data_IF_449384831395
#
_entry.id   IF_449384831395
#
_cell.length_a   1.000
_cell.length_b   1.000
_cell.length_c   1.000
_cell.angle_alpha   90.00
_cell.angle_beta   90.00
_cell.angle_gamma   90.00
#
_symmetry.space_group_name_H-M   'P 1'
#
loop_
_entity.id
_entity.type
_entity.pdbx_description
1 polymer ?
#
# COMPACT_ATOMS: atom_id res chain seq x y z
N UNK A 1 -35.37 -11.89 -23.24
CA UNK A 1 -34.29 -12.29 -21.97
C UNK A 1 -35.32 -11.98 -20.87
N UNK A 2 -35.79 -13.34 -19.93
CA UNK A 2 -36.90 -13.38 -18.95
C UNK A 2 -35.63 -12.92 -17.34
N UNK A 3 -36.52 -11.98 -16.36
CA UNK A 3 -35.77 -10.91 -15.60
C UNK A 3 -35.35 -12.06 -14.72
N UNK A 4 -34.14 -11.92 -14.22
CA UNK A 4 -33.16 -12.60 -13.29
C UNK A 4 -34.07 -12.87 -11.72
N UNK A 5 -33.97 -13.87 -11.17
CA UNK A 5 -34.94 -14.17 -9.89
C UNK A 5 -34.29 -12.66 -9.05
N UNK A 6 -33.13 -12.06 -8.97
CA UNK A 6 -32.60 -11.10 -8.25
C UNK A 6 -33.12 -9.66 -8.13
N UNK A 7 -34.18 -9.57 -10.05
CA UNK A 7 -34.35 -8.27 -10.39
C UNK A 7 -35.54 -9.03 -9.99
N UNK A 8 -36.39 -9.90 -10.26
CA UNK A 8 -37.88 -10.37 -9.23
C UNK A 8 -38.37 -9.97 -8.17
N UNK A 9 -37.11 -9.92 -7.54
CA UNK A 9 -37.00 -9.70 -5.71
C UNK A 9 -36.61 -8.25 -5.45
N UNK A 10 -36.42 -7.48 -6.13
CA UNK A 10 -36.03 -5.85 -6.76
C UNK A 10 -37.50 -5.36 -6.36
N UNK A 11 -38.00 -6.27 -8.08
CA UNK A 11 -39.17 -5.27 -8.36
C UNK A 11 -40.19 -5.41 -7.16
N UNK A 12 -40.46 -6.92 -7.08
CA UNK A 12 -41.45 -6.91 -5.62
C UNK A 12 -40.91 -6.00 -4.22
N UNK A 13 -39.53 -5.70 -4.11
CA UNK A 13 -39.55 -4.66 -2.84
C UNK A 13 -39.75 -2.97 -3.57
N UNK A 14 -39.93 -2.86 -4.48
CA UNK A 14 -39.91 -1.27 -4.95
C UNK A 14 -41.46 -1.42 -5.19
N UNK A 15 -42.20 -2.44 -5.54
CA UNK A 15 -43.79 -2.33 -5.95
C UNK A 15 -44.53 -2.46 -3.79
N UNK A 16 -43.97 -2.80 -3.27
CA UNK A 16 -44.42 -3.71 -1.53
C UNK A 16 -43.65 -1.64 -1.09
N UNK A 17 -43.06 -1.42 -1.26
CA UNK A 17 -42.36 0.35 -1.03
C UNK A 17 -42.99 1.41 -1.43
N UNK A 18 -43.95 0.92 -2.94
CA UNK A 18 -44.37 1.88 -3.11
C UNK A 18 -46.02 1.91 -2.53
N UNK A 19 -46.80 0.41 -1.86
CA UNK A 19 -47.95 0.55 -1.52
C UNK A 19 -48.09 0.93 -0.48
N UNK A 20 -47.24 0.58 0.39
CA UNK A 20 -47.05 0.59 1.65
C UNK A 20 -46.27 2.32 2.85
N UNK A 21 -45.63 2.91 1.92
CA UNK A 21 -44.98 4.21 1.96
C UNK A 21 -43.82 3.64 2.42
N UNK A 22 -42.60 4.77 2.92
CA UNK A 22 -41.20 4.30 2.53
C UNK A 22 -41.38 3.98 4.16
N UNK A 23 -41.35 5.02 5.03
CA UNK A 23 -41.38 4.49 6.31
C UNK A 23 -41.74 3.19 6.95
N UNK A 24 -42.88 2.93 6.60
CA UNK A 24 -43.64 1.65 7.09
C UNK A 24 -42.97 0.58 7.03
N UNK A 25 -42.67 0.67 5.51
CA UNK A 25 -42.24 -0.57 5.01
C UNK A 25 -39.94 -0.74 5.90
N UNK A 26 -39.50 0.34 5.94
CA UNK A 26 -38.77 0.05 6.55
C UNK A 26 -38.70 -0.16 8.31
N UNK A 27 -39.79 0.22 8.89
CA UNK A 27 -40.28 0.19 10.34
C UNK A 27 -40.39 -1.20 10.22
N UNK A 28 -41.30 -1.85 9.31
CA UNK A 28 -41.51 -3.39 9.11
C UNK A 28 -40.39 -4.20 8.92
N UNK A 29 -38.95 -3.26 7.95
CA UNK A 29 -37.88 -4.39 7.61
C UNK A 29 -36.93 -4.41 9.09
N UNK A 30 -36.86 -3.40 10.13
CA UNK A 30 -36.12 -3.24 11.28
C UNK A 30 -36.77 -4.21 12.41
N UNK A 31 -38.23 -4.12 12.34
CA UNK A 31 -38.77 -5.04 13.43
C UNK A 31 -38.34 -6.64 12.90
N UNK A 32 -38.49 -7.06 11.88
CA UNK A 32 -38.52 -8.17 11.49
C UNK A 32 -36.89 -8.53 11.19
N UNK A 33 -35.88 -7.43 11.33
CA UNK A 33 -34.54 -7.98 11.72
C UNK A 33 -34.40 -8.31 13.29
N UNK A 34 -35.04 -6.82 13.79
CA UNK A 34 -35.27 -7.07 15.44
C UNK A 34 -35.77 -8.76 16.17
N UNK A 35 -36.58 -9.48 15.40
CA UNK A 35 -36.86 -10.14 15.70
C UNK A 35 -36.29 -11.66 15.19
N UNK A 36 -35.50 -11.67 14.58
CA UNK A 36 -34.12 -12.97 14.25
C UNK A 36 -32.78 -12.44 14.45
N UNK A 37 -32.61 -11.13 15.16
CA UNK A 37 -31.25 -10.58 15.71
C UNK A 37 -31.12 -11.05 16.59
N UNK A 38 -30.29 -12.07 17.55
CA UNK A 38 -29.90 -12.16 18.36
C UNK A 38 -28.37 -11.67 18.72
N UNK A 39 -27.93 -11.00 19.06
CA UNK A 39 -26.59 -10.00 19.40
C UNK A 39 -25.35 -11.35 20.11
N UNK A 40 -24.28 -11.23 19.26
CA UNK A 40 -23.21 -12.48 19.89
C UNK A 40 -22.90 -12.52 21.08
N UNK A 41 -22.96 -11.47 22.02
CA UNK A 41 -22.61 -11.48 23.17
C UNK A 41 -23.61 -12.04 23.81
N UNK A 42 -24.93 -12.38 23.84
CA UNK A 42 -26.41 -12.45 24.12
C UNK A 42 -25.80 -14.54 23.97
N UNK A 43 -24.98 -14.54 23.41
CA UNK A 43 -25.10 -16.47 23.10
C UNK A 43 -23.75 -16.96 24.34
N UNK A 44 -24.41 -18.30 24.52
CA UNK A 44 -23.20 -18.93 25.25
C UNK A 44 -22.47 -19.57 24.22
N UNK A 45 -21.45 -19.70 25.11
CA UNK A 45 -20.39 -20.69 23.93
C UNK A 45 -20.77 -21.88 23.23
N UNK A 46 -21.38 -22.55 23.65
CA UNK A 46 -21.98 -23.99 23.00
C UNK A 46 -22.87 -23.11 21.93
N UNK A 47 -23.97 -22.33 22.02
CA UNK A 47 -24.86 -22.11 20.86
C UNK A 47 -23.81 -21.01 19.37
N UNK A 48 -22.88 -20.46 20.37
CA UNK A 48 -21.52 -19.52 19.08
C UNK A 48 -20.93 -20.97 18.35
N UNK A 49 -20.47 -21.92 19.01
CA UNK A 49 -20.24 -23.10 18.68
C UNK A 49 -20.84 -23.50 17.38
N UNK A 50 -22.12 -23.97 17.44
CA UNK A 50 -23.71 -24.20 16.54
C UNK A 50 -23.76 -23.38 15.67
N UNK A 51 -23.63 -21.98 15.97
CA UNK A 51 -23.80 -21.58 14.96
C UNK A 51 -22.93 -20.80 13.59
N UNK A 52 -21.75 -21.52 14.44
CA UNK A 52 -20.45 -21.13 13.52
C UNK A 52 -20.42 -22.59 12.38
N UNK A 53 -20.44 -23.38 13.33
CA UNK A 53 -21.11 -24.88 12.18
C UNK A 53 -21.74 -24.51 11.90
N UNK A 54 -23.06 -24.31 11.72
CA UNK A 54 -24.36 -24.21 10.82
C UNK A 54 -23.25 -23.23 9.20
N UNK A 55 -23.30 -22.13 9.66
CA UNK A 55 -22.47 -21.47 8.62
C UNK A 55 -20.99 -21.73 7.79
N UNK A 56 -20.13 -23.11 8.56
CA UNK A 56 -19.39 -24.19 7.96
C UNK A 56 -20.03 -24.69 6.93
N UNK A 57 -21.25 -25.55 7.77
CA UNK A 57 -22.25 -26.35 6.76
C UNK A 57 -22.35 -25.54 5.37
N UNK A 58 -23.46 -24.60 5.76
CA UNK A 58 -23.75 -23.98 4.23
C UNK A 58 -22.74 -23.30 3.24
N UNK A 59 -21.73 -22.83 4.07
CA UNK A 59 -20.43 -22.42 3.24
C UNK A 59 -20.11 -23.82 2.13
N UNK A 60 -19.79 -25.16 2.68
CA UNK A 60 -19.63 -26.56 2.08
C UNK A 60 -20.41 -26.92 1.53
N UNK A 61 -21.78 -27.02 1.71
CA UNK A 61 -22.83 -27.49 0.38
C UNK A 61 -23.04 -26.20 -0.52
N UNK A 62 -22.75 -25.14 -0.22
CA UNK A 62 -22.60 -23.70 -1.43
C UNK A 62 -21.25 -24.19 -1.79
N UNK A 63 -20.28 -24.26 -1.52
CA UNK A 63 -18.96 -24.85 -2.65
C UNK A 63 -19.10 -25.64 -3.21
N UNK A 64 -19.35 -27.29 -2.79
CA UNK A 64 -19.88 -28.48 -3.27
C UNK A 64 -21.09 -27.95 -4.33
N UNK A 65 -22.05 -27.18 -4.33
CA UNK A 65 -22.92 -26.82 -5.48
C UNK A 65 -22.50 -25.96 -6.51
N UNK A 66 -21.25 -24.92 -6.17
CA UNK A 66 -20.66 -24.36 -7.42
C UNK A 66 -19.83 -25.68 -8.23
N UNK A 67 -19.47 -26.48 -7.72
CA UNK A 67 -18.44 -27.14 -7.77
C UNK A 67 -19.14 -28.00 -9.02
N UNK A 68 -20.02 -28.60 -8.52
CA UNK A 68 -21.57 -29.30 -9.53
C UNK A 68 -21.95 -28.51 -10.66
N UNK A 69 -21.78 -27.71 -10.75
CA UNK A 69 -22.11 -26.33 -11.69
C UNK A 69 -21.32 -26.63 -12.73
N UNK A 70 -19.73 -26.15 -11.97
CA UNK A 70 -18.92 -26.07 -13.13
C UNK A 70 -18.38 -27.29 -13.38
N UNK A 71 -18.49 -28.14 -13.02
CA UNK A 71 -18.05 -29.75 -13.43
C UNK A 71 -19.17 -30.00 -14.50
N UNK A 72 -20.41 -30.12 -14.49
CA UNK A 72 -21.90 -29.99 -15.24
C UNK A 72 -21.19 -29.42 -15.94
N UNK A 73 -20.95 -28.37 -16.57
CA UNK A 73 -20.36 -26.96 -17.50
C UNK A 73 -19.45 -27.71 -18.15
N UNK A 74 -18.61 -28.42 -17.64
CA UNK A 74 -17.16 -29.16 -18.38
C UNK A 74 -17.36 -29.89 -18.97
N UNK A 75 -18.09 -31.03 -18.31
CA UNK A 75 -18.54 -32.29 -19.01
C UNK A 75 -19.75 -31.75 -20.10
N UNK A 76 -20.40 -31.05 -20.54
CA UNK A 76 -21.38 -30.76 -20.97
C UNK A 76 -20.08 -30.17 -22.14
N UNK A 77 -19.13 -29.53 -22.31
CA UNK A 77 -18.35 -29.05 -23.01
C UNK A 77 -17.32 -30.09 -23.43
N UNK A 78 -17.09 -30.74 -23.20
CA UNK A 78 -16.42 -32.56 -23.33
C UNK A 78 -17.08 -33.26 -23.75
N UNK A 79 -18.58 -33.08 -24.11
CA UNK A 79 -19.38 -34.55 -24.54
C UNK A 79 -19.59 -33.59 -25.76
N UNK A 80 -19.50 -32.37 -26.16
CA UNK A 80 -19.65 -31.80 -27.49
C UNK A 80 -18.54 -31.77 -28.19
N UNK A 81 -17.18 -32.24 -27.62
CA UNK A 81 -15.86 -32.35 -28.39
C UNK A 81 -15.51 -33.66 -28.52
N UNK A 82 -15.97 -34.62 -28.02
CA UNK A 82 -16.19 -36.48 -28.17
C UNK A 82 -16.98 -37.04 -29.31
N UNK A 83 -18.22 -36.68 -29.53
CA UNK A 83 -19.16 -36.66 -30.57
C UNK A 83 -18.40 -36.04 -31.90
N UNK A 84 -17.62 -35.25 -31.90
CA UNK A 84 -17.29 -34.70 -33.23
C UNK A 84 -16.04 -35.47 -33.82
N UNK A 85 -15.35 -36.11 -33.40
CA UNK A 85 -14.19 -37.46 -33.63
C UNK A 85 -14.19 -38.18 -34.33
N UNK A 86 -15.33 -38.82 -34.26
CA UNK A 86 -15.63 -39.93 -35.21
C UNK A 86 -16.07 -40.23 -36.58
N UNK A 87 -15.66 -39.29 -37.68
CA UNK A 87 -15.43 -39.58 -39.16
C UNK A 87 -14.60 -39.08 -39.51
N UNK A 88 -13.85 -39.95 -40.23
CA UNK A 88 -12.72 -39.93 -41.10
C UNK A 88 -13.38 -39.24 -42.36
N UNK A 89 -12.37 -38.32 -42.42
CA UNK A 89 -12.31 -37.54 -43.94
C UNK A 89 -11.96 -38.58 -45.08
N UNK A 90 -13.20 -39.15 -46.19
CA UNK A 90 -12.44 -39.46 -47.19
C UNK A 90 -12.27 -38.17 -48.00
N UNK A 91 -11.19 -38.03 -48.76
CA UNK A 91 -10.50 -36.86 -49.53
C UNK A 91 -11.08 -36.26 -51.02
N UNK A 92 -11.68 -35.11 -50.57
CA UNK A 92 -12.91 -34.63 -52.32
C UNK A 92 -11.66 -34.00 -53.14
N UNK A 93 -10.59 -34.87 -53.90
CA UNK A 93 -10.17 -33.67 -55.11
C UNK A 93 -11.16 -34.17 -55.92
N UNK A 94 -12.17 -33.48 -56.77
CA UNK A 94 -12.81 -34.04 -57.75
C UNK A 94 -13.35 -32.49 -58.29
N UNK A 95 -12.95 -32.18 -59.46
CA UNK A 95 -12.92 -31.00 -60.43
C UNK A 95 -14.12 -30.67 -60.58
N UNK A 96 -14.78 -29.33 -60.41
CA UNK A 96 -15.47 -28.74 -61.12
C UNK A 96 -15.66 -28.75 -62.49
N UNK A 97 -16.52 -29.72 -63.34
CA UNK A 97 -17.04 -29.46 -64.86
C UNK A 97 -18.38 -28.92 -65.38
N UNK A 98 -17.99 -28.01 -65.26
CA UNK A 98 -19.52 -27.23 -66.43
C UNK A 98 -19.78 -28.65 -67.67
N UNK A 99 -20.88 -28.40 -67.62
CA UNK A 99 -21.45 -28.78 -69.10
C UNK A 99 -22.71 -28.16 -69.12
N UNK A 100 -22.49 -27.66 -70.46
CA UNK A 100 -24.08 -27.15 -70.91
C UNK A 100 -24.61 -28.30 -71.53
N UNK A 101 -25.85 -27.91 -71.69
CA UNK A 101 -27.06 -28.58 -72.54
C UNK A 101 -26.80 -29.45 -73.25
N UNK A 102 -27.96 -30.87 -73.45
CA UNK A 102 -28.00 -30.95 -74.84
C UNK A 102 -29.62 -32.06 -74.46
N UNK A 103 -30.69 -31.25 -75.36
CA UNK A 103 -32.11 -32.20 -75.79
C UNK A 103 -31.24 -33.11 -76.12
N UNK A 104 -32.25 -34.24 -76.32
CA UNK A 104 -32.47 -35.36 -77.11
C UNK A 104 -34.23 -35.92 -76.60
N UNK A 105 -35.13 -36.21 -77.81
CA UNK A 105 -36.01 -37.47 -77.93
C UNK A 105 -35.33 -38.64 -77.83
N UNK A 106 -36.29 -39.38 -77.59
CA UNK A 106 -35.81 -40.57 -77.14
C UNK A 106 -37.05 -41.79 -77.08
N UNK A 107 -37.77 -41.86 -78.07
CA UNK A 107 -39.11 -42.79 -78.61
C UNK A 107 -38.74 -44.49 -78.24
N UNK A 108 -39.19 -45.23 -77.93
CA UNK A 108 -39.17 -46.60 -78.41
C UNK A 108 -40.36 -47.41 -77.86
N UNK A 109 -41.26 -47.69 -78.80
CA UNK A 109 -42.44 -48.59 -78.46
C UNK A 109 -42.19 -49.75 -78.30
N UNK A 110 -43.24 -51.03 -77.24
CA UNK A 110 -43.61 -52.06 -77.66
C UNK A 110 -44.86 -52.20 -77.68
N UNK A 111 -45.17 -52.21 -79.12
CA UNK A 111 -46.63 -53.12 -79.19
C UNK A 111 -47.33 -54.13 -78.88
N UNK A 112 -49.01 -54.40 -78.13
CA UNK A 112 -49.79 -54.33 -78.84
C UNK A 112 -51.02 -55.36 -78.41
N UNK A 113 -52.53 -55.76 -79.21
CA UNK A 113 -53.16 -54.56 -80.01
C UNK A 113 -54.84 -55.10 -79.71
N UNK A 114 -55.80 -54.16 -79.63
CA UNK A 114 -56.93 -55.02 -80.54
C UNK A 114 -57.87 -53.66 -80.57
N UNK A 115 -58.46 -53.47 -81.70
CA UNK A 115 -59.86 -53.37 -82.25
C UNK A 115 -60.33 -51.82 -82.18
N UNK A 116 -60.33 -50.99 -83.67
CA UNK A 116 -61.21 -50.54 -84.36
C UNK A 116 -62.38 -50.39 -83.52
N UNK A 117 -62.78 -48.89 -83.93
CA UNK A 117 -64.28 -48.68 -84.63
C UNK A 117 -63.99 -46.97 -84.94
N UNK A 118 -64.46 -46.70 -86.22
CA UNK A 118 -64.42 -45.64 -86.68
C UNK A 118 -65.02 -44.29 -86.16
N UNK A 119 -64.11 -43.59 -86.53
CA UNK A 119 -64.15 -42.00 -85.95
C UNK A 119 -65.03 -41.34 -87.10
N UNK A 120 -66.00 -40.28 -86.71
CA UNK A 120 -66.10 -39.31 -87.22
C UNK A 120 -64.80 -37.76 -87.28
N UNK A 121 -64.82 -37.70 -88.43
CA UNK A 121 -63.63 -35.85 -88.80
C UNK A 121 -64.06 -35.14 -87.68
N UNK A 122 -63.86 -35.05 -86.62
CA UNK A 122 -63.76 -33.49 -85.54
C UNK A 122 -62.15 -32.63 -85.88
N UNK A 123 -62.30 -31.89 -86.99
CA UNK A 123 -61.35 -30.41 -86.67
C UNK A 123 -61.54 -29.60 -85.11
N UNK A 124 -60.54 -30.41 -84.45
CA UNK A 124 -59.99 -29.79 -83.31
C UNK A 124 -59.67 -28.43 -83.74
N UNK A 125 -59.63 -27.89 -83.69
CA UNK A 125 -58.66 -26.11 -83.37
C UNK A 125 -57.75 -26.00 -82.30
N UNK A 126 -56.85 -26.62 -82.46
CA UNK A 126 -55.42 -26.65 -81.49
C UNK A 126 -55.31 -25.01 -80.98
N UNK A 127 -56.45 -24.19 -80.39
CA UNK A 127 -55.92 -23.47 -78.78
C UNK A 127 -54.82 -23.69 -78.16
N UNK A 128 -54.02 -23.08 -78.24
CA UNK A 128 -52.86 -23.13 -77.72
C UNK A 128 -53.34 -22.70 -75.88
N UNK A 129 -53.98 -23.32 -74.92
CA UNK A 129 -54.68 -23.20 -73.60
C UNK A 129 -53.63 -21.98 -72.97
N UNK A 130 -53.77 -21.31 -72.87
CA UNK A 130 -52.70 -20.08 -71.73
C UNK A 130 -53.05 -20.40 -70.55
N UNK A 131 -51.64 -21.04 -69.71
CA UNK A 131 -51.65 -21.64 -68.47
C UNK A 131 -52.21 -20.39 -67.31
N UNK A 132 -52.88 -20.94 -67.21
CA UNK A 132 -53.96 -20.10 -65.95
C UNK A 132 -52.80 -19.26 -65.08
N UNK A 133 -53.21 -18.27 -65.02
CA UNK A 133 -52.56 -17.10 -64.03
C UNK A 133 -52.23 -17.52 -62.61
N UNK A 134 -52.94 -18.63 -62.16
CA UNK A 134 -53.12 -19.22 -60.95
C UNK A 134 -51.67 -20.21 -61.20
N UNK A 135 -51.74 -21.26 -61.84
CA UNK A 135 -50.57 -21.86 -61.79
C UNK A 135 -48.98 -21.47 -62.09
N UNK A 136 -49.17 -20.03 -62.86
CA UNK A 136 -47.30 -19.03 -62.89
C UNK A 136 -47.28 -18.75 -61.98
N UNK A 137 -48.94 -18.07 -60.85
CA UNK A 137 -48.13 -17.42 -59.50
C UNK A 137 -47.55 -18.64 -58.59
N UNK A 138 -48.55 -19.82 -58.86
CA UNK A 138 -47.97 -21.11 -57.78
C UNK A 138 -46.23 -21.46 -57.93
N UNK A 139 -46.12 -21.30 -59.15
CA UNK A 139 -44.74 -21.51 -59.66
C UNK A 139 -43.62 -20.69 -59.17
N UNK A 140 -44.26 -19.43 -59.27
CA UNK A 140 -43.47 -18.24 -58.85
C UNK A 140 -42.77 -18.07 -57.49
N UNK A 141 -44.26 -18.39 -56.47
CA UNK A 141 -44.38 -18.56 -54.77
C UNK A 141 -43.19 -19.90 -54.92
N UNK A 142 -43.27 -20.72 -55.21
CA UNK A 142 -42.97 -22.56 -55.15
C UNK A 142 -41.36 -22.12 -55.58
N UNK A 143 -41.17 -21.40 -56.68
CA UNK A 143 -39.56 -20.89 -56.95
C UNK A 143 -38.92 -19.94 -55.85
N UNK A 144 -39.67 -18.97 -55.57
CA UNK A 144 -39.25 -17.89 -54.40
C UNK A 144 -38.97 -18.80 -52.89
N UNK A 145 -40.29 -19.62 -52.59
CA UNK A 145 -39.82 -20.77 -50.91
C UNK A 145 -38.88 -21.37 -51.29
N UNK A 146 -38.14 -22.26 -52.12
CA UNK A 146 -36.94 -23.00 -52.41
C UNK A 146 -35.81 -21.74 -52.78
N UNK A 147 -35.75 -20.63 -53.26
CA UNK A 147 -34.71 -19.18 -53.01
C UNK A 147 -34.64 -18.99 -51.88
N UNK A 148 -35.45 -19.12 -50.68
CA UNK A 148 -35.81 -18.61 -49.57
C UNK A 148 -35.46 -19.51 -48.70
N UNK A 149 -35.27 -20.64 -48.71
CA UNK A 149 -34.65 -22.10 -47.92
C UNK A 149 -32.91 -22.13 -48.37
N UNK A 150 -32.94 -21.95 -49.57
CA UNK A 150 -31.48 -22.19 -50.27
C UNK A 150 -30.36 -20.80 -49.67
N UNK A 151 -31.37 -19.69 -49.00
CA UNK A 151 -30.81 -18.49 -48.72
C UNK A 151 -30.73 -18.64 -47.35
N UNK A 152 -31.36 -19.54 -46.53
CA UNK A 152 -31.24 -19.55 -45.13
C UNK A 152 -30.31 -20.49 -45.23
N UNK A 153 -29.76 -21.64 -45.63
CA UNK A 153 -28.75 -23.12 -45.51
C UNK A 153 -27.49 -22.07 -45.80
N UNK A 154 -27.66 -21.07 -46.60
CA UNK A 154 -26.40 -20.47 -47.17
C UNK A 154 -25.47 -19.46 -46.01
N UNK A 155 -27.22 -18.88 -45.56
CA UNK A 155 -26.76 -17.80 -43.80
C UNK A 155 -26.52 -19.04 -42.67
N UNK A 156 -27.18 -20.28 -42.69
CA UNK A 156 -26.25 -20.63 -41.60
C UNK A 156 -24.88 -21.49 -42.32
N UNK A 157 -24.27 -21.91 -43.32
CA UNK A 157 -23.09 -22.34 -43.15
C UNK A 157 -22.14 -20.74 -43.52
N UNK A 158 -22.47 -20.19 -43.29
CA UNK A 158 -21.68 -18.49 -43.50
C UNK A 158 -21.79 -18.03 -41.95
N UNK A 159 -22.69 -18.77 -40.76
CA UNK A 159 -22.79 -18.21 -39.46
C UNK A 159 -21.78 -19.29 -39.21
N UNK A 160 -21.87 -20.87 -39.48
CA UNK A 160 -20.75 -22.01 -39.16
C UNK A 160 -19.34 -20.95 -39.50
N UNK A 161 -18.92 -20.69 -40.48
CA UNK A 161 -17.59 -20.36 -41.53
C UNK A 161 -17.14 -19.42 -40.44
N UNK A 162 -18.48 -18.24 -40.40
CA UNK A 162 -17.82 -16.62 -39.10
C UNK A 162 -17.74 -17.26 -37.60
N UNK A 163 -18.03 -18.60 -37.19
CA UNK A 163 -17.64 -18.91 -35.47
C UNK A 163 -16.07 -19.63 -35.74
N UNK A 164 -15.92 -20.42 -37.11
CA UNK A 164 -14.96 -20.83 -36.95
C UNK A 164 -13.25 -20.27 -36.48
N UNK A 165 -13.94 -18.84 -38.10
CA UNK A 165 -13.08 -18.04 -38.33
C UNK A 165 -12.33 -17.38 -37.04
N UNK A 166 -13.54 -16.85 -36.03
CA UNK A 166 -13.35 -16.21 -35.53
C UNK A 166 -12.83 -16.92 -34.08
N UNK A 167 -12.93 -18.08 -33.56
CA UNK A 167 -12.40 -19.40 -33.04
C UNK A 167 -10.84 -19.24 -33.62
N UNK A 168 -10.34 -19.08 -34.95
CA UNK A 168 -9.51 -19.57 -35.12
C UNK A 168 -8.52 -18.28 -35.22
N UNK A 169 -8.94 -16.97 -35.09
CA UNK A 169 -8.82 -15.51 -35.10
C UNK A 169 -8.09 -15.56 -33.53
N UNK A 170 -9.19 -15.65 -32.55
CA UNK A 170 -8.84 -16.02 -31.05
C UNK A 170 -7.57 -16.99 -30.97
N UNK A 171 -7.47 -17.73 -31.50
CA UNK A 171 -6.53 -18.79 -31.35
C UNK A 171 -4.98 -18.49 -31.44
N UNK A 172 -5.37 -17.39 -32.88
CA UNK A 172 -4.11 -16.66 -33.84
C UNK A 172 -4.13 -15.90 -32.42
N UNK A 173 -4.47 -14.84 -31.68
CA UNK A 173 -4.49 -13.46 -31.18
C UNK A 173 -3.57 -13.60 -29.99
N UNK A 174 -3.98 -15.28 -29.14
CA UNK A 174 -3.26 -16.14 -28.16
C UNK A 174 -2.20 -16.49 -28.84
N UNK A 175 -1.53 -16.87 -29.80
CA UNK A 175 -0.57 -17.17 -30.14
C UNK A 175 0.63 -16.08 -30.34
N UNK A 176 -0.14 -14.96 -30.93
CA UNK A 176 1.17 -14.12 -31.21
C UNK A 176 1.66 -13.75 -29.72
N UNK A 177 2.83 -13.61 -29.86
CA UNK A 177 3.55 -13.12 -28.90
C UNK A 177 3.80 -11.80 -28.32
N UNK A 178 2.74 -11.44 -27.57
CA UNK A 178 2.97 -10.17 -27.48
C UNK A 178 4.47 -10.08 -26.69
N UNK A 179 5.04 -8.88 -27.36
CA UNK A 179 6.10 -8.39 -27.47
C UNK A 179 7.01 -8.63 -26.11
N UNK A 180 7.96 -8.70 -25.82
CA UNK A 180 8.94 -9.47 -24.34
C UNK A 180 8.80 -7.91 -23.43
N UNK A 181 7.67 -7.62 -22.83
CA UNK A 181 7.93 -6.58 -21.57
C UNK A 181 7.37 -7.17 -20.50
N UNK A 182 6.61 -8.49 -20.44
CA UNK A 182 6.18 -8.34 -19.19
C UNK A 182 6.41 -9.82 -18.69
N UNK A 183 7.73 -9.96 -17.87
CA UNK A 183 7.88 -11.41 -16.80
C UNK A 183 6.82 -11.79 -16.36
N UNK A 184 5.13 -11.40 -16.79
CA UNK A 184 4.32 -11.95 -15.81
C UNK A 184 3.26 -12.62 -16.80
N UNK A 185 2.61 -13.43 -16.09
CA UNK A 185 1.75 -14.72 -16.10
C UNK A 185 2.04 -15.86 -16.46
N UNK A 186 3.86 -16.51 -16.22
CA UNK A 186 3.86 -18.08 -16.05
C UNK A 186 3.63 -18.11 -14.91
N UNK A 187 2.61 -19.37 -14.88
CA UNK A 187 2.10 -20.15 -13.89
C UNK A 187 3.27 -20.76 -12.79
N UNK A 188 3.36 -20.86 -11.79
CA UNK A 188 3.99 -21.79 -10.49
C UNK A 188 5.00 -22.87 -11.14
N UNK A 189 3.88 -23.85 -11.84
CA UNK A 189 4.35 -25.07 -12.35
C UNK A 189 5.20 -24.83 -14.04
N UNK A 190 4.50 -23.80 -14.67
CA UNK A 190 5.85 -23.16 -15.72
C UNK A 190 6.67 -23.26 -15.32
N UNK A 191 6.67 -21.99 -14.26
CA UNK A 191 8.36 -21.34 -13.59
C UNK A 191 9.28 -22.81 -13.38
N UNK A 192 8.98 -23.91 -12.76
CA UNK A 192 9.57 -25.18 -12.44
C UNK A 192 9.85 -25.81 -13.60
N UNK A 193 8.50 -26.02 -14.97
CA UNK A 193 9.27 -26.36 -15.81
C UNK A 193 10.16 -25.98 -16.45
N UNK A 194 10.27 -24.55 -16.41
CA UNK A 194 11.50 -23.70 -16.73
C UNK A 194 12.84 -23.83 -16.02
N UNK A 195 12.83 -24.08 -14.85
CA UNK A 195 13.72 -24.05 -14.46
C UNK A 195 14.24 -25.27 -13.94
N UNK A 196 13.79 -26.08 -14.25
CA UNK A 196 13.98 -27.93 -14.40
C UNK A 196 14.77 -28.00 -15.59
N UNK A 197 14.36 -27.53 -16.91
CA UNK A 197 14.39 -27.38 -18.39
C UNK A 197 16.49 -26.23 -18.15
N UNK A 198 16.12 -25.33 -17.67
CA UNK A 198 17.75 -24.61 -17.50
C UNK A 198 18.66 -25.24 -16.67
N UNK A 199 18.27 -26.16 -15.55
CA UNK A 199 18.91 -27.26 -15.22
C UNK A 199 19.03 -28.59 -15.38
N UNK A 200 19.19 -28.37 -16.98
CA UNK A 200 19.47 -29.42 -18.19
C UNK A 200 18.57 -30.65 -18.07
N UNK A 201 17.79 -30.75 -16.94
CA UNK A 201 16.37 -31.51 -16.83
C UNK A 201 15.23 -31.67 -17.27
N UNK A 202 15.23 -32.99 -17.98
CA UNK A 202 13.23 -33.44 -18.82
C UNK A 202 12.47 -33.12 -17.50
N UNK A 203 11.82 -32.26 -17.38
CA UNK A 203 10.51 -31.94 -16.29
C UNK A 203 9.44 -33.30 -16.31
N UNK A 204 9.70 -34.19 -16.99
CA UNK A 204 9.28 -35.94 -17.10
C UNK A 204 10.08 -36.31 -16.39
N UNK A 205 11.38 -36.92 -15.87
CA UNK A 205 12.83 -37.49 -15.70
C UNK A 205 12.49 -37.01 -13.83
N UNK A 206 11.81 -36.35 -13.54
CA UNK A 206 12.41 -35.70 -12.26
C UNK A 206 11.68 -36.34 -11.37
N UNK A 207 11.93 -36.85 -10.12
CA UNK A 207 11.17 -37.28 -8.96
C UNK A 207 9.96 -36.03 -9.01
N UNK A 208 8.78 -36.82 -8.85
CA UNK A 208 7.61 -36.17 -8.36
C UNK A 208 7.82 -35.34 -6.80
N UNK A 209 8.70 -36.01 -5.92
CA UNK A 209 9.26 -35.30 -4.64
C UNK A 209 9.83 -33.72 -4.93
N UNK A 210 10.71 -34.00 -5.99
CA UNK A 210 11.73 -32.67 -6.07
C UNK A 210 10.46 -31.78 -7.29
N UNK A 211 10.09 -32.19 -7.84
CA UNK A 211 9.06 -31.24 -8.71
C UNK A 211 8.13 -30.86 -7.53
N UNK A 212 7.22 -31.28 -6.68
CA UNK A 212 6.45 -30.36 -5.61
C UNK A 212 7.19 -29.54 -4.98
N UNK A 213 8.36 -29.89 -4.49
CA UNK A 213 9.19 -28.88 -3.45
C UNK A 213 9.52 -27.55 -4.28
N UNK A 214 9.99 -27.16 -5.67
CA UNK A 214 10.40 -26.71 -6.29
C UNK A 214 8.99 -25.88 -6.74
N UNK A 215 7.53 -26.17 -6.66
CA UNK A 215 6.55 -25.92 -7.02
C UNK A 215 6.21 -25.15 -5.47
N UNK A 216 6.50 -26.21 -5.17
CA UNK A 216 6.32 -25.07 -3.95
C UNK A 216 6.68 -24.08 -3.54
N UNK A 217 8.23 -23.70 -3.90
CA UNK A 217 8.74 -22.97 -3.14
C UNK A 217 8.37 -21.53 -4.25
N UNK A 218 8.51 -21.76 -6.08
CA UNK A 218 7.52 -21.29 -6.51
C UNK A 218 6.08 -20.27 -6.31
N UNK A 219 5.39 -20.83 -5.45
CA UNK A 219 3.80 -20.47 -5.26
C UNK A 219 4.26 -19.63 -4.07
N UNK A 220 5.53 -20.43 -3.30
CA UNK A 220 5.31 -19.16 -2.04
C UNK A 220 5.99 -17.60 -2.65
N UNK A 221 7.24 -17.87 -3.14
CA UNK A 221 7.44 -16.80 -3.92
C UNK A 221 6.33 -15.83 -4.76
N UNK A 222 5.81 -16.23 -5.43
CA UNK A 222 4.56 -15.48 -6.22
C UNK A 222 3.41 -15.66 -4.65
N UNK A 223 3.21 -16.00 -4.23
CA UNK A 223 2.20 -15.61 -3.39
C UNK A 223 2.91 -14.40 -2.32
N UNK A 224 4.26 -14.10 -1.70
CA UNK A 224 5.17 -13.39 -1.16
C UNK A 224 5.12 -12.02 -2.11
N UNK A 225 5.56 -12.10 -3.17
CA UNK A 225 4.93 -11.00 -4.33
C UNK A 225 3.76 -10.32 -4.78
N UNK A 226 3.33 -11.47 -4.58
CA UNK A 226 1.58 -10.57 -4.56
C UNK A 226 0.99 -9.73 -3.49
N UNK A 227 1.83 -10.61 -1.93
CA UNK A 227 1.50 -9.97 -1.05
C UNK A 227 2.20 -8.60 -0.80
N UNK A 228 3.45 -8.41 -1.89
CA UNK A 228 4.02 -7.18 -1.59
C UNK A 228 3.38 -5.76 -2.38
N UNK A 229 3.09 -6.54 -3.53
CA UNK A 229 2.33 -5.70 -4.21
C UNK A 229 0.82 -5.46 -3.85
N UNK A 230 0.22 -5.65 -3.29
CA UNK A 230 -1.03 -5.52 -2.70
C UNK A 230 -0.97 -4.80 -1.33
N UNK A 231 0.48 -5.07 -0.58
CA UNK A 231 0.37 -4.39 0.90
C UNK A 231 1.44 -2.82 0.31
N UNK A 232 0.65 -1.72 0.10
CA UNK A 232 1.31 -0.37 -0.41
C UNK A 232 1.63 0.23 0.89
N UNK A 233 1.26 -0.20 2.06
CA UNK A 233 1.52 0.47 3.34
C UNK A 233 3.01 -0.09 4.18
N UNK A 234 3.78 0.98 4.34
CA UNK A 234 5.05 0.77 5.18
C UNK A 234 5.20 -0.30 6.32
N UNK A 235 4.13 -0.29 6.72
CA UNK A 235 4.33 -1.59 7.61
C UNK A 235 4.15 -2.62 7.70
N UNK A 236 3.12 -3.07 6.85
CA UNK A 236 2.87 -4.22 6.25
C UNK A 236 4.11 -4.84 5.23
N UNK A 237 4.98 -4.20 4.13
CA UNK A 237 5.70 -4.22 3.89
C UNK A 237 7.05 -4.08 4.40
N UNK A 238 7.20 -3.54 6.30
CA UNK A 238 8.21 -4.18 6.80
C UNK A 238 8.10 -5.54 7.66
N UNK A 239 6.81 -5.67 7.98
CA UNK A 239 6.51 -7.45 8.06
C UNK A 239 7.19 -8.49 7.38
N UNK A 240 6.94 -7.82 5.84
CA UNK A 240 7.24 -8.97 4.83
C UNK A 240 8.58 -9.32 4.90
N UNK A 241 9.10 -8.26 5.01
CA UNK A 241 11.02 -7.96 4.99
C UNK A 241 11.43 -8.64 6.59
N UNK A 242 10.65 -8.50 7.56
CA UNK A 242 11.61 -9.08 8.67
C UNK A 242 10.80 -10.64 8.36
N UNK A 243 9.44 -11.46 7.92
CA UNK A 243 9.63 -12.84 7.62
C UNK A 243 10.54 -13.11 6.18
N UNK A 244 10.66 -12.84 5.57
CA UNK A 244 11.57 -12.88 4.44
C UNK A 244 13.48 -13.15 4.47
N UNK A 245 13.28 -11.90 5.20
CA UNK A 245 14.97 -11.17 5.39
C UNK A 245 15.47 -12.15 7.24
N UNK A 246 16.34 -13.00 7.24
CA UNK A 246 17.33 -13.07 8.19
C UNK A 246 18.57 -13.36 8.26
N UNK A 247 19.04 -13.73 9.50
CA UNK A 247 20.41 -14.48 9.44
C UNK A 247 20.70 -14.99 8.42
N UNK A 248 20.13 -16.45 8.09
CA UNK A 248 20.03 -17.70 7.07
C UNK A 248 20.27 -17.21 5.86
N UNK A 249 19.65 -15.94 5.62
CA UNK A 249 20.06 -15.84 4.00
C UNK A 249 20.96 -14.52 3.80
N UNK A 250 21.15 -14.31 4.88
CA UNK A 250 22.58 -13.50 4.90
C UNK A 250 23.74 -14.11 5.05
N UNK A 251 23.79 -15.12 5.54
CA UNK A 251 24.95 -15.90 6.09
C UNK A 251 25.43 -16.81 4.67
N UNK A 252 24.13 -17.20 3.60
CA UNK A 252 24.35 -17.90 2.21
C UNK A 252 24.44 -16.52 1.12
N UNK A 253 24.57 -15.19 1.62
CA UNK A 253 24.54 -14.49 0.53
C UNK A 253 23.36 -14.34 -0.31
N UNK A 254 22.42 -14.56 0.07
CA UNK A 254 21.41 -15.06 -0.81
C UNK A 254 20.28 -13.82 -0.94
N UNK A 255 20.81 -12.57 -0.36
CA UNK A 255 19.82 -11.10 0.26
C UNK A 255 19.30 -10.96 -1.63
N UNK A 256 20.24 -11.05 -2.60
CA UNK A 256 20.08 -10.05 -4.06
C UNK A 256 18.99 -11.30 -4.69
N UNK A 257 19.80 -12.37 -4.65
CA UNK A 257 18.26 -13.48 -4.99
C UNK A 257 16.76 -13.52 -4.39
N UNK A 258 16.94 -13.51 -3.31
CA UNK A 258 15.65 -13.29 -2.72
C UNK A 258 14.99 -11.93 -3.05
N UNK A 259 15.49 -11.11 -2.96
CA UNK A 259 14.99 -9.61 -3.56
C UNK A 259 14.89 -9.69 -5.05
N UNK A 260 15.21 -10.06 -6.18
CA UNK A 260 14.70 -10.68 -7.46
C UNK A 260 13.49 -11.43 -7.41
N UNK A 261 13.47 -12.54 -6.56
CA UNK A 261 12.30 -13.45 -6.65
C UNK A 261 11.25 -13.00 -5.92
N UNK A 262 11.44 -11.98 -4.21
CA UNK A 262 10.22 -11.75 -3.95
C UNK A 262 9.86 -10.13 -4.24
N UNK A 263 10.24 -9.56 -5.36
CA UNK A 263 10.13 -8.25 -5.66
C UNK A 263 10.75 -6.90 -4.24
N UNK A 264 10.99 -7.95 -3.21
CA UNK A 264 11.09 -6.46 -1.55
C UNK A 264 12.25 -6.01 -2.29
N UNK A 265 12.47 -4.50 -1.78
CA UNK A 265 13.85 -4.01 -1.91
C UNK A 265 15.06 -4.39 -1.16
N UNK A 266 16.12 -4.48 -2.19
CA UNK A 266 17.34 -5.17 -1.58
C UNK A 266 17.88 -4.55 -0.38
N UNK A 267 17.83 -3.46 -0.59
CA UNK A 267 18.36 -2.46 0.99
C UNK A 267 17.35 -2.62 2.41
N UNK A 268 16.55 -3.31 1.97
CA UNK A 268 15.37 -3.30 3.47
C UNK A 268 15.37 -4.45 3.63
N UNK A 269 15.67 -5.70 2.86
CA UNK A 269 15.59 -7.21 3.16
C UNK A 269 17.23 -6.99 4.01
N UNK A 270 18.42 -6.19 3.20
CA UNK A 270 19.53 -6.26 3.95
C UNK A 270 19.81 -5.53 5.47
N UNK A 271 18.62 -4.51 5.76
CA UNK A 271 18.69 -3.83 6.98
C UNK A 271 18.17 -4.52 8.08
N UNK A 272 17.12 -5.70 7.71
CA UNK A 272 16.72 -6.56 9.03
C UNK A 272 17.78 -7.28 9.70
N UNK A 273 17.56 -6.73 10.78
CA UNK A 273 18.62 -7.16 12.17
C UNK A 273 18.05 -8.49 13.21
N UNK A 274 16.90 -7.92 12.97
CA UNK A 274 15.59 -9.48 13.61
C UNK A 274 14.15 -9.58 13.39
N UNK A 275 13.80 -10.81 13.48
CA UNK A 275 12.72 -11.52 12.82
C UNK A 275 11.52 -10.99 13.71
N UNK A 276 11.72 -10.36 15.23
CA UNK A 276 10.75 -9.89 16.46
C UNK A 276 10.51 -8.73 15.83
N UNK A 277 8.89 -9.28 15.26
CA UNK A 277 8.14 -7.50 15.05
C UNK A 277 7.85 -6.96 16.05
N UNK A 278 7.57 -7.52 17.24
CA UNK A 278 7.28 -6.74 18.33
C UNK A 278 8.56 -5.98 19.18
N UNK A 279 9.65 -6.31 18.97
CA UNK A 279 10.69 -5.53 19.38
C UNK A 279 11.52 -4.31 18.25
N UNK A 280 10.78 -4.51 17.57
CA UNK A 280 10.71 -3.18 16.20
C UNK A 280 10.39 -2.21 16.64
N UNK A 281 8.22 -2.68 17.25
CA UNK A 281 7.83 -2.07 17.55
C UNK A 281 7.69 -1.05 18.86
N UNK A 282 8.53 -1.64 19.72
CA UNK A 282 8.84 -1.61 21.13
C UNK A 282 9.87 -0.36 21.20
N UNK A 283 10.95 -0.47 19.99
CA UNK A 283 12.26 0.17 19.71
C UNK A 283 11.32 1.78 19.16
N UNK A 284 10.15 1.44 18.38
CA UNK A 284 9.75 2.45 17.45
C UNK A 284 9.15 3.41 18.85
N UNK A 285 8.02 2.77 19.46
CA UNK A 285 7.44 3.39 21.02
C UNK A 285 8.14 3.86 21.97
N UNK A 286 9.20 3.09 22.05
CA UNK A 286 10.10 4.06 23.28
C UNK A 286 10.89 5.25 22.41
N UNK A 287 11.23 5.40 21.07
CA UNK A 287 12.03 6.79 20.59
C UNK A 287 10.91 7.68 20.64
N UNK A 288 9.35 7.22 20.50
CA UNK A 288 8.41 8.24 19.99
C UNK A 288 8.44 8.94 21.24
N UNK A 289 8.24 8.30 22.41
CA UNK A 289 8.10 8.80 24.42
C UNK A 289 9.38 9.39 24.46
N UNK A 290 10.74 8.96 23.73
CA UNK A 290 11.74 9.64 23.98
C UNK A 290 11.73 11.41 23.55
N UNK A 291 11.48 11.23 22.32
CA UNK A 291 11.40 12.29 21.27
C UNK A 291 10.06 13.34 22.53
N UNK A 292 8.93 12.85 22.54
CA UNK A 292 7.81 13.58 23.09
C UNK A 292 8.66 14.45 24.60
N UNK A 293 8.95 13.28 25.60
CA UNK A 293 9.94 13.57 26.75
C UNK A 293 11.04 14.83 26.29
N UNK A 294 11.88 14.00 25.02
CA UNK A 294 12.71 15.22 24.94
C UNK A 294 12.06 16.87 24.70
N UNK A 295 11.33 16.88 23.49
CA UNK A 295 10.22 18.22 23.20
C UNK A 295 9.29 18.81 24.63
N UNK A 296 9.01 18.50 25.38
CA UNK A 296 8.44 18.64 26.60
C UNK A 296 9.48 19.46 27.65
N UNK A 297 10.74 18.51 27.70
CA UNK A 297 11.59 19.66 28.63
C UNK A 297 12.12 20.60 27.89
N UNK A 298 12.52 20.64 26.43
CA UNK A 298 12.89 21.52 25.66
C UNK A 298 11.62 23.15 25.85
N UNK A 299 10.15 22.22 25.72
CA UNK A 299 9.45 23.78 26.02
C UNK A 299 8.98 24.11 27.18
N UNK A 300 9.73 23.43 28.38
CA UNK A 300 9.51 23.60 29.92
C UNK A 300 10.83 24.61 29.82
N UNK A 301 11.75 24.13 29.30
CA UNK A 301 13.21 24.67 29.78
C UNK A 301 13.19 26.92 28.42
N UNK A 302 12.33 26.59 27.64
CA UNK A 302 12.13 27.68 26.63
C UNK A 302 11.12 28.65 27.58
N UNK A 303 10.52 28.02 28.58
CA UNK A 303 9.22 28.91 28.91
C UNK A 303 10.01 30.65 29.52
N UNK A 304 9.58 31.39 29.88
CA UNK A 304 10.71 33.07 30.35
C UNK A 304 10.60 32.76 31.49
N UNK A 305 10.02 32.24 32.44
CA UNK A 305 10.16 32.06 33.84
C UNK A 305 11.02 31.12 34.04
N UNK A 306 11.86 30.13 33.31
CA UNK A 306 12.79 29.34 33.34
C UNK A 306 14.59 29.62 32.75
N UNK A 307 14.20 30.79 31.45
CA UNK A 307 15.19 31.39 30.97
C UNK A 307 14.61 32.58 30.17
N UNK A 308 15.32 33.25 30.01
CA UNK A 308 15.73 34.65 29.08
C UNK A 308 16.06 34.69 28.25
N UNK A 309 15.45 35.32 27.22
CA UNK A 309 16.11 35.58 25.95
C UNK A 309 16.99 36.19 25.50
N UNK A 310 18.28 36.15 24.80
CA UNK A 310 18.95 37.14 24.77
C UNK A 310 19.03 38.28 23.47
N UNK A 311 19.07 39.28 23.95
CA UNK A 311 18.12 40.59 22.96
C UNK A 311 19.58 40.88 21.76
N UNK A 312 20.72 40.21 21.70
CA UNK A 312 21.64 40.55 20.60
C UNK A 312 21.09 39.98 19.45
N UNK A 313 21.47 40.94 18.41
CA UNK A 313 21.76 39.88 16.77
C UNK A 313 22.54 38.85 16.93
N UNK A 314 23.81 38.50 17.40
CA UNK A 314 25.11 38.11 17.80
C UNK A 314 24.70 36.93 18.49
N UNK A 315 23.85 37.24 19.32
CA UNK A 315 23.14 35.83 20.33
C UNK A 315 22.17 35.28 19.57
N UNK A 316 22.42 34.92 17.94
CA UNK A 316 21.75 33.67 17.94
C UNK A 316 22.90 32.42 17.61
N UNK A 317 22.31 30.79 17.67
CA UNK A 317 23.20 29.74 17.04
C UNK A 317 22.53 29.50 16.43
N UNK A 318 23.37 28.37 15.33
CA UNK A 318 23.10 27.75 14.44
C UNK A 318 22.13 26.21 15.64
N UNK A 319 20.97 26.09 15.39
CA UNK A 319 19.99 24.76 15.78
C UNK A 319 19.95 24.17 14.78
N UNK A 320 19.84 22.75 14.41
CA UNK A 320 19.37 21.76 14.03
C UNK A 320 18.56 22.09 12.54
N UNK A 321 17.30 22.65 12.70
CA UNK A 321 16.13 23.79 12.38
C UNK A 321 16.42 24.69 11.76
N UNK A 322 17.85 25.52 12.05
CA UNK A 322 18.12 26.71 11.46
C UNK A 322 18.58 27.76 12.99
N UNK A 323 18.83 29.47 12.39
CA UNK A 323 18.88 29.85 13.60
C UNK A 323 18.16 30.12 14.86
N UNK A 324 18.92 29.91 16.08
CA UNK A 324 17.92 30.25 17.14
C UNK A 324 18.52 31.18 17.76
N UNK A 325 17.83 31.68 18.66
CA UNK A 325 17.92 33.15 19.67
C UNK A 325 18.23 32.17 20.81
N UNK A 326 19.71 32.84 21.24
CA UNK A 326 20.11 31.89 22.77
C UNK A 326 19.30 32.59 23.84
N UNK A 327 18.84 31.19 24.93
CA UNK A 327 18.36 31.64 25.44
C UNK A 327 19.40 31.16 26.79
N UNK A 328 19.28 31.99 28.24
CA UNK A 328 19.85 31.94 29.66
C UNK A 328 19.34 32.06 30.30
N UNK A 329 19.24 30.74 30.84
CA UNK A 329 18.09 29.77 32.28
C UNK A 329 18.48 30.67 33.16
N UNK A 330 17.24 31.24 34.25
CA UNK A 330 17.28 31.66 35.10
C UNK A 330 17.60 31.39 36.23
N UNK A 331 18.08 29.96 36.62
CA UNK A 331 18.27 29.21 37.65
C UNK A 331 19.11 27.92 37.41
N UNK A 332 19.80 27.25 38.38
CA UNK A 332 20.65 25.54 38.05
C UNK A 332 19.80 24.96 37.52
N UNK A 333 20.14 23.99 36.81
CA UNK A 333 19.43 22.91 36.15
C UNK A 333 18.81 21.70 36.93
N UNK A 334 19.67 21.93 38.72
CA UNK A 334 19.30 21.10 39.44
C UNK A 334 17.68 21.65 40.33
N UNK A 335 17.20 22.99 40.78
CA UNK A 335 16.97 23.67 40.83
C UNK A 335 15.42 23.32 39.65
N UNK A 336 15.52 23.79 38.38
CA UNK A 336 14.82 23.45 37.35
C UNK A 336 14.35 21.94 37.16
N UNK A 337 15.08 20.65 37.27
CA UNK A 337 14.62 19.93 37.35
C UNK A 337 13.67 19.33 38.47
N UNK A 338 13.67 19.90 39.93
CA UNK A 338 12.96 19.53 40.85
C UNK A 338 11.70 20.33 40.30
N UNK A 339 11.59 21.77 39.89
CA UNK A 339 10.91 22.27 39.69
C UNK A 339 9.60 22.09 38.61
N UNK A 340 10.64 21.17 37.23
CA UNK A 340 9.58 20.43 36.37
C UNK A 340 9.29 19.32 37.08
N UNK A 341 9.74 18.41 37.94
CA UNK A 341 9.06 17.06 38.53
C UNK A 341 8.02 17.64 39.37
N UNK A 342 7.43 18.53 39.87
CA UNK A 342 6.66 19.15 41.16
C UNK A 342 5.41 19.54 39.78
N UNK A 343 5.66 20.51 38.60
CA UNK A 343 4.57 20.60 37.65
C UNK A 343 4.47 19.34 36.88
N UNK A 344 5.23 17.92 36.66
CA UNK A 344 4.62 16.90 35.76
C UNK A 344 4.65 15.98 36.39
N UNK A 345 3.52 15.78 37.31
CA UNK A 345 3.35 14.49 38.54
C UNK A 345 3.58 13.04 38.24
N UNK A 346 2.58 13.67 36.64
CA UNK A 346 2.62 12.06 36.01
C UNK A 346 4.12 11.74 35.41
N UNK A 347 5.43 12.38 35.23
CA UNK A 347 6.41 12.47 34.80
C UNK A 347 7.64 11.95 36.00
N UNK A 348 7.02 11.64 37.18
CA UNK A 348 7.74 11.21 38.34
C UNK A 348 9.20 10.48 37.91
N UNK A 349 9.08 9.40 37.15
CA UNK A 349 10.20 8.73 36.63
C UNK A 349 11.65 8.83 36.00
N UNK A 350 11.41 10.57 35.82
CA UNK A 350 12.66 11.04 34.81
C UNK A 350 13.88 11.34 36.13
N UNK A 351 14.82 10.87 35.59
CA UNK A 351 16.10 11.24 36.34
C UNK A 351 16.83 12.58 35.81
N UNK A 352 17.76 13.65 36.47
CA UNK A 352 18.24 14.48 36.71
C UNK A 352 19.02 14.01 35.72
N UNK A 353 19.75 12.91 35.14
CA UNK A 353 20.73 12.99 34.27
C UNK A 353 20.28 12.93 32.96
N UNK A 354 18.85 12.18 32.55
CA UNK A 354 18.25 12.58 31.70
C UNK A 354 18.06 13.78 30.97
N UNK A 355 17.42 14.27 31.75
CA UNK A 355 17.17 16.10 32.15
C UNK A 355 18.34 16.89 31.40
N UNK A 356 19.25 16.67 32.38
CA UNK A 356 20.78 17.45 31.88
C UNK A 356 21.52 17.14 30.29
N UNK A 357 21.01 15.41 30.16
CA UNK A 357 21.00 15.30 28.40
C UNK A 357 20.46 16.05 27.59
N UNK A 358 19.31 16.03 27.87
CA UNK A 358 18.40 16.90 26.87
C UNK A 358 19.20 18.22 26.69
N UNK A 359 19.19 19.02 27.81
CA UNK A 359 19.57 20.07 28.52
C UNK A 359 20.81 20.27 27.50
N UNK A 360 21.70 19.57 27.46
CA UNK A 360 23.49 19.63 26.90
C UNK A 360 22.57 19.52 25.12
N UNK A 361 21.99 19.09 24.96
CA UNK A 361 21.36 18.73 23.27
C UNK A 361 21.13 19.97 22.89
N UNK A 362 20.72 21.04 23.63
CA UNK A 362 20.03 22.17 23.16
C UNK A 362 20.95 23.69 23.11
N UNK A 363 21.77 23.86 21.73
CA UNK A 363 22.94 24.51 22.26
C UNK A 363 22.60 26.09 22.53
N UNK A 364 21.40 26.00 21.93
CA UNK A 364 20.62 27.65 22.27
C UNK A 364 20.15 27.89 23.48
N UNK A 365 20.20 26.58 24.63
CA UNK A 365 19.55 27.29 25.90
C UNK A 365 20.85 26.77 26.60
N UNK A 366 22.06 27.81 27.02
CA UNK A 366 22.71 28.41 28.25
C UNK A 366 22.36 28.41 29.59
N UNK A 367 23.67 28.14 30.02
CA UNK A 367 23.82 28.08 31.59
C UNK A 367 24.13 29.59 31.66
N UNK A 368 23.43 29.93 32.99
CA UNK A 368 23.75 31.25 33.46
C UNK A 368 25.58 31.47 33.55
N UNK A 369 25.83 31.94 32.54
CA UNK A 369 27.81 32.32 33.08
C UNK A 369 27.92 33.32 34.02
N UNK A 370 28.46 33.34 35.04
CA UNK A 370 28.55 34.06 35.92
C UNK A 370 29.50 35.41 35.69
N UNK A 371 30.29 35.46 34.39
CA UNK A 371 30.70 36.43 33.46
C UNK A 371 30.03 37.53 32.60
N UNK A 372 28.87 37.13 32.54
CA UNK A 372 28.04 38.35 31.74
C UNK A 372 26.49 38.72 32.84
N UNK A 373 27.47 40.33 32.75
CA UNK A 373 26.55 41.51 33.82
C UNK A 373 25.17 41.80 33.39
N UNK A 374 24.72 40.76 32.19
CA UNK A 374 23.01 40.87 31.93
C UNK A 374 22.24 39.79 32.33
N UNK A 375 23.09 38.57 32.92
CA UNK A 375 22.33 37.73 32.99
C UNK A 375 22.65 36.76 34.67
N UNK A 376 22.86 37.95 35.69
CA UNK A 376 23.37 37.18 37.07
C UNK A 376 22.18 37.28 37.90
N UNK A 377 21.88 36.23 38.40
CA UNK A 377 21.39 35.93 40.15
C UNK A 377 22.06 36.74 41.18
N UNK A 378 21.75 37.98 41.01
CA UNK A 378 21.52 39.21 41.72
C UNK A 378 22.89 39.92 41.90
N UNK A 379 23.19 40.92 41.76
CA UNK A 379 24.19 41.76 41.97
C UNK A 379 25.42 40.94 42.79
N UNK A 380 24.63 41.38 43.74
CA UNK A 380 25.58 40.82 45.33
C UNK A 380 26.47 39.58 45.08
N UNK A 381 25.88 38.51 44.61
CA UNK A 381 26.43 37.06 44.30
C UNK A 381 27.94 37.29 43.40
N UNK A 382 27.41 38.32 42.26
CA UNK A 382 28.45 38.60 41.23
C UNK A 382 29.25 39.32 41.50
N UNK A 383 29.29 40.29 42.53
CA UNK A 383 30.11 41.34 43.41
C UNK A 383 31.03 40.27 44.66
N UNK A 384 30.77 38.81 45.09
CA UNK A 384 31.05 37.90 45.40
C UNK A 384 32.34 37.15 44.52
N UNK A 385 31.46 36.66 43.94
CA UNK A 385 31.99 36.17 42.80
C UNK A 385 33.58 36.52 42.13
N UNK A 386 33.76 37.96 42.02
CA UNK A 386 34.54 38.58 41.80
C UNK A 386 35.75 38.99 42.46
N UNK A 387 35.30 38.85 43.94
CA UNK A 387 36.15 39.60 45.22
C UNK A 387 36.79 37.58 45.27
N UNK A 388 35.78 36.85 45.35
CA UNK A 388 36.34 35.36 45.27
C UNK A 388 37.69 35.13 44.32
N UNK A 389 37.65 35.66 43.42
CA UNK A 389 38.34 35.70 42.11
C UNK A 389 40.06 36.55 42.17
N UNK A 390 39.70 37.50 43.31
CA UNK A 390 40.96 38.59 43.14
C UNK A 390 41.41 37.67 44.40
N UNK A 391 40.58 36.96 45.46
CA UNK A 391 41.45 36.05 46.49
C UNK A 391 42.10 35.23 46.08
N UNK A 392 41.53 34.29 44.99
CA UNK A 392 41.84 33.22 44.35
C UNK A 392 43.38 33.61 43.53
N UNK A 393 43.69 34.67 43.03
CA UNK A 393 45.02 34.95 42.67
C UNK A 393 45.79 35.99 43.52
N UNK A 394 45.33 36.29 44.40
CA UNK A 394 45.84 36.34 45.81
C UNK A 394 46.51 35.16 46.85
N UNK A 395 46.47 33.69 46.37
CA UNK A 395 46.42 32.53 46.76
C UNK A 395 45.81 32.44 47.88
N UNK A 396 44.78 33.28 48.59
CA UNK A 396 43.73 33.01 49.89
C UNK A 396 42.99 32.28 49.69
N UNK A 397 42.46 31.86 48.34
CA UNK A 397 40.92 30.85 47.92
C UNK A 397 41.53 29.82 47.20
N UNK A 398 40.58 28.52 47.51
CA UNK A 398 40.63 27.58 46.23
C UNK A 398 39.93 27.12 45.89
N UNK A 399 38.61 27.34 46.15
CA UNK A 399 37.46 26.98 45.59
C UNK A 399 36.71 28.41 45.02
N UNK A 400 36.06 28.66 43.61
CA UNK A 400 35.16 29.82 42.87
C UNK A 400 33.87 29.99 43.37
N UNK A 401 33.21 29.35 43.74
CA UNK A 401 31.67 29.42 43.89
C UNK A 401 31.22 29.78 45.00
N UNK A 402 30.70 31.03 44.68
CA UNK A 402 30.16 32.12 46.11
C UNK A 402 29.58 31.03 47.00
N UNK A 403 28.41 30.30 46.71
CA UNK A 403 27.66 29.22 47.98
C UNK A 403 28.48 28.30 48.68
N UNK A 404 29.60 27.99 48.12
CA UNK A 404 30.76 26.75 48.64
C UNK A 404 31.55 27.86 49.44
N UNK A 405 31.78 28.47 49.30
CA UNK A 405 33.11 29.51 49.87
C UNK A 405 32.11 29.86 51.43
N UNK A 406 30.61 30.34 51.34
CA UNK A 406 30.27 31.07 52.32
C UNK A 406 29.87 30.07 53.63
N UNK A 407 29.74 28.57 53.05
CA UNK A 407 29.23 27.48 53.70
C UNK A 407 30.15 26.82 54.57
N UNK A 408 31.40 26.97 53.79
CA UNK A 408 32.91 26.88 54.76
C UNK A 408 33.23 27.28 55.72
N UNK A 409 33.27 28.80 55.48
CA UNK A 409 33.49 29.79 56.28
C UNK A 409 32.99 30.56 57.32
N UNK A 410 33.57 30.97 58.42
CA UNK A 410 32.50 31.48 59.25
C UNK A 410 32.54 33.72 59.11
N UNK A 411 31.61 34.21 59.59
CA UNK A 411 31.27 35.35 58.91
C UNK A 411 32.81 35.98 59.11
N UNK A 412 32.87 36.35 60.20
CA UNK A 412 34.05 36.66 60.43
C UNK A 412 35.41 37.02 59.60
N UNK A 413 35.97 35.41 59.26
CA UNK A 413 37.20 35.36 58.31
C UNK A 413 36.88 35.80 57.04
N UNK A 414 35.42 35.60 56.58
CA UNK A 414 35.08 36.22 55.27
C UNK A 414 35.27 37.49 55.30
N UNK A 415 34.65 38.46 56.47
CA UNK A 415 35.38 39.87 56.38
C UNK A 415 36.60 40.19 56.31
N UNK A 416 37.10 39.46 57.93
CA UNK A 416 38.92 39.64 57.57
C UNK A 416 39.67 39.72 55.98
N UNK A 417 39.00 38.65 55.59
CA UNK A 417 39.78 38.30 53.69
C UNK A 417 39.23 39.10 53.00
N UNK A 418 37.91 39.70 53.05
CA UNK A 418 37.42 41.41 52.06
C UNK A 418 38.14 42.41 52.90
N UNK A 419 38.63 42.56 53.78
CA UNK A 419 39.31 43.63 53.84
C UNK A 419 40.91 43.63 53.83
N UNK A 420 41.39 42.55 53.71
CA UNK A 420 42.55 42.19 53.20
C UNK A 420 42.31 42.45 51.61
N UNK A 421 41.24 42.42 50.78
CA UNK A 421 41.51 42.93 49.19
C UNK A 421 41.06 44.67 49.21
N UNK A 422 40.82 45.66 50.95
CA UNK A 422 40.74 46.84 50.26
C UNK A 422 42.05 47.76 50.91
N UNK A 423 42.81 46.81 51.95
CA UNK A 423 44.03 47.42 52.20
C UNK A 423 45.02 46.52 51.86
N UNK A 424 45.49 45.89 50.92
CA UNK A 424 46.58 45.25 50.20
C UNK A 424 46.90 45.40 48.92
N UNK A 425 47.48 46.27 47.75
CA UNK A 425 47.65 46.47 47.09
C UNK A 425 46.90 45.66 46.12
N UNK A 426 45.69 46.12 45.82
CA UNK A 426 44.45 45.73 44.70
C UNK A 426 44.09 47.11 44.61
N UNK A 427 44.01 47.95 44.63
CA UNK A 427 44.05 49.57 43.83
C UNK A 427 44.97 49.52 42.76
N UNK A 428 45.93 49.14 42.54
CA UNK A 428 46.62 49.10 41.47
C UNK A 428 46.51 47.73 40.32
N UNK A 429 46.05 46.92 40.86
CA UNK A 429 45.69 45.68 40.03
C UNK A 429 44.28 45.59 39.35
N UNK A 430 43.52 46.21 40.02
CA UNK A 430 42.02 46.53 39.32
C UNK A 430 42.14 47.91 38.65
N UNK A 431 43.17 48.30 37.81
CA UNK A 431 43.94 49.11 37.19
C UNK A 431 42.30 49.48 36.34
N UNK A 432 42.23 51.01 36.51
CA UNK A 432 41.39 51.91 35.95
C UNK A 432 41.73 52.39 34.42
N UNK A 433 42.61 51.48 34.22
CA UNK A 433 43.50 52.20 32.88
C UNK A 433 42.24 51.60 31.51
N UNK A 434 41.47 50.30 32.07
CA UNK A 434 40.57 49.79 30.61
C UNK A 434 39.35 51.10 30.28
N UNK A 435 38.93 51.77 31.38
CA UNK A 435 37.93 52.84 31.38
C UNK A 435 38.81 54.26 30.39
N UNK A 436 39.76 54.74 30.92
CA UNK A 436 41.13 55.96 30.40
C UNK A 436 40.98 56.13 28.85
N UNK A 437 41.26 54.50 28.14
CA UNK A 437 41.32 54.30 26.81
C UNK A 437 40.29 54.48 26.18
N UNK A 438 39.01 53.93 26.44
CA UNK A 438 37.64 53.81 26.27
C UNK A 438 37.00 55.14 26.17
N UNK A 439 37.44 55.86 26.75
CA UNK A 439 37.08 57.91 27.12
C UNK A 439 37.89 58.42 26.24
N UNK A 440 38.87 58.27 26.17
CA UNK A 440 39.89 58.37 24.68
C UNK A 440 39.15 58.28 23.51
N UNK A 441 39.28 57.02 22.85
CA UNK A 441 38.43 56.26 21.83
C UNK A 441 37.38 57.26 21.81
N UNK A 442 36.74 57.13 22.41
CA UNK A 442 34.90 57.24 22.24
C UNK A 442 35.28 59.08 21.54
N UNK A 443 36.27 60.11 22.33
CA UNK A 443 36.46 61.42 22.00
C UNK A 443 36.94 61.53 21.06
N UNK A 444 38.32 60.75 20.13
CA UNK A 444 38.60 59.93 19.12
C UNK A 444 37.71 60.51 18.01
N UNK A 445 37.00 59.05 18.26
CA UNK A 445 35.68 58.85 17.40
C UNK A 445 34.74 60.07 16.76
N UNK A 446 34.52 60.96 18.39
CA UNK A 446 33.79 61.84 18.20
C UNK A 446 34.25 63.27 17.58
N UNK A 447 35.69 63.43 17.58
CA UNK A 447 36.57 64.45 16.31
C UNK A 447 36.64 64.23 15.09
N UNK A 448 36.88 62.32 15.10
CA UNK A 448 36.62 62.39 13.61
C UNK A 448 35.44 62.21 12.66
N UNK A 449 34.29 62.17 13.58
CA UNK A 449 32.68 62.47 13.16
C UNK A 449 32.94 64.63 12.79
N UNK A 450 33.35 64.73 13.72
CA UNK A 450 33.10 66.09 13.43
C UNK A 450 33.81 66.40 12.05
N UNK A 451 34.83 66.13 11.92
CA UNK A 451 35.97 66.42 10.68
C UNK A 451 34.95 65.81 9.19
N UNK A 452 34.32 64.75 9.57
CA UNK A 452 33.48 64.17 8.63
C UNK A 452 32.34 64.45 8.00
N UNK A 453 31.21 65.83 8.77
CA UNK A 453 30.30 65.96 8.79
C UNK A 453 30.61 67.39 8.73
#
# INVERSE_FOLDING_TARGET
MGKTRAQIQADYRQRKKQKLGQAVFLKAGSERQKKYYVPVAALTQRQKRERREKVNIRVRKHRAFIKKINEGAKNSLERFNEDGNSRENPNPDFEEKECDSAISDGSSETAGPSQSQRSPLLVKFQFKKKVSTRKRTSRALSKAHRRIQQLQLKLQSAERKNKTLSKRYERAVKKIPVEKTDEHKTTPRSKTAIQLRDAGLSPRSVPNKIKKQLTFTNVVLDEIREASQQNRKTNAKSVLNQIVSGRVLKNYRLIRYASKQTGLKRQNLARVRSKNVTQCLQKRHIRRSWNMFNDDVVKFLSRDDNSRLMPGKGDACKSGEGKAQIRVLNDYVANLYLKYKSENVEKRRVSLTAFQRIRRSQRHIKLVQYACRSTSLCQKHQNMALKLKALKRLGLVTKENPDEFIKNNNEGAINKMMDTLMTEKVADLVHHKEWGEYLQTKERRKQNLKEKF
#
